data_IF_305330575488
#
_entry.id   IF_305330575488
#
_cell.length_a   1.000
_cell.length_b   1.000
_cell.length_c   1.000
_cell.angle_alpha   90.00
_cell.angle_beta   90.00
_cell.angle_gamma   90.00
#
_symmetry.space_group_name_H-M   'P 1'
#
loop_
_entity.id
_entity.type
_entity.pdbx_description
1 polymer ?
#
# COMPACT_ATOMS: atom_id res chain seq x y z
N UNK A 1 -7.00 -32.36 -1.94
CA UNK A 1 -6.19 -31.37 -2.44
C UNK A 1 -6.59 -30.39 -3.78
N UNK A 2 -6.18 -28.63 -3.42
CA UNK A 2 -6.87 -27.94 -4.39
C UNK A 2 -5.80 -28.21 -5.82
N UNK A 3 -6.06 -27.96 -6.92
CA UNK A 3 -5.33 -27.82 -8.02
C UNK A 3 -4.18 -26.55 -7.95
N UNK A 4 -3.22 -26.18 -8.60
CA UNK A 4 -2.34 -25.10 -8.37
C UNK A 4 -3.29 -24.08 -8.75
N UNK A 5 -4.40 -23.90 -9.96
CA UNK A 5 -4.78 -23.12 -10.42
C UNK A 5 -5.87 -22.24 -9.22
N UNK A 6 -6.67 -23.75 -8.71
CA UNK A 6 -7.58 -23.60 -7.54
C UNK A 6 -6.73 -22.74 -6.40
N UNK A 7 -6.00 -22.50 -6.08
CA UNK A 7 -4.93 -21.95 -5.24
C UNK A 7 -4.80 -20.19 -5.66
N UNK A 8 -4.24 -20.35 -6.61
CA UNK A 8 -4.04 -19.03 -7.24
C UNK A 8 -5.52 -18.19 -7.04
N UNK A 9 -6.88 -18.56 -7.64
CA UNK A 9 -7.94 -18.02 -8.05
C UNK A 9 -8.63 -17.86 -5.88
N UNK A 10 -8.26 -18.77 -5.17
CA UNK A 10 -8.54 -17.94 -4.00
C UNK A 10 -7.14 -16.92 -3.26
N UNK A 11 -6.02 -17.25 -3.60
CA UNK A 11 -5.16 -16.30 -3.31
C UNK A 11 -5.72 -14.61 -4.39
N UNK A 12 -5.95 -14.40 -4.99
CA UNK A 12 -6.69 -13.17 -5.67
C UNK A 12 -7.67 -12.63 -5.31
N UNK A 13 -8.80 -13.77 -4.57
CA UNK A 13 -10.09 -13.53 -3.66
C UNK A 13 -9.32 -13.03 -3.14
N UNK A 14 -8.64 -13.35 -1.92
CA UNK A 14 -8.52 -12.92 -0.25
C UNK A 14 -7.37 -11.18 -0.73
N UNK A 15 -6.82 -11.82 -1.88
CA UNK A 15 -5.55 -10.13 -2.10
C UNK A 15 -6.83 -9.15 -2.10
N UNK A 16 -8.07 -9.65 -3.19
CA UNK A 16 -8.43 -8.24 -3.67
C UNK A 16 -9.18 -7.92 -2.11
N UNK A 17 -10.04 -8.87 -1.36
CA UNK A 17 -10.40 -8.17 -0.27
C UNK A 17 -9.47 -7.67 0.72
N UNK A 18 -8.72 -8.22 0.95
CA UNK A 18 -7.28 -7.31 1.42
C UNK A 18 -6.71 -6.29 1.26
N UNK A 19 -7.09 -5.58 -0.19
CA UNK A 19 -6.80 -4.49 -0.68
C UNK A 19 -8.04 -3.39 -0.42
N UNK A 20 -9.17 -4.20 -0.44
CA UNK A 20 -10.45 -3.17 -0.10
C UNK A 20 -10.21 -2.61 1.51
N UNK A 21 -10.29 -3.70 2.01
CA UNK A 21 -10.03 -3.38 3.42
C UNK A 21 -8.77 -2.88 4.11
N UNK A 22 -7.96 -2.89 3.14
CA UNK A 22 -6.38 -1.75 3.41
C UNK A 22 -6.89 -0.46 2.87
N UNK A 23 -7.35 -0.21 2.23
CA UNK A 23 -7.71 0.80 1.51
C UNK A 23 -9.36 1.48 2.68
N UNK A 24 -9.62 1.14 2.91
CA UNK A 24 -10.54 1.38 3.83
C UNK A 24 -9.95 1.71 5.44
N UNK A 25 -8.69 0.83 5.63
CA UNK A 25 -7.96 1.36 6.82
C UNK A 25 -7.09 2.79 6.35
N UNK A 26 -6.85 3.05 5.43
CA UNK A 26 -6.20 4.37 4.71
C UNK A 26 -7.52 5.55 5.00
N UNK A 27 -8.36 5.18 4.76
CA UNK A 27 -9.49 5.98 5.37
C UNK A 27 -9.67 6.49 6.27
N UNK A 28 -10.10 5.28 7.16
CA UNK A 28 -9.92 5.62 8.54
C UNK A 28 -9.08 6.39 9.39
N UNK A 29 -7.84 5.91 9.44
CA UNK A 29 -6.59 6.63 9.70
C UNK A 29 -6.37 8.14 8.90
N UNK A 30 -6.62 7.98 7.72
CA UNK A 30 -6.91 9.65 7.29
C UNK A 30 -8.10 10.57 8.22
N UNK A 31 -9.40 10.05 8.97
CA UNK A 31 -9.88 10.72 9.18
C UNK A 31 -9.46 11.02 11.20
N UNK A 32 -8.62 9.67 11.78
CA UNK A 32 -7.84 9.72 12.75
C UNK A 32 -7.43 11.08 12.83
N UNK A 33 -6.36 11.39 12.00
CA UNK A 33 -5.62 12.07 11.65
C UNK A 33 -5.88 13.81 11.29
N UNK A 34 -7.13 13.56 10.58
CA UNK A 34 -8.03 15.00 9.95
C UNK A 34 -8.51 15.20 11.19
N UNK A 35 -9.58 14.80 11.81
CA UNK A 35 -9.74 15.13 13.23
C UNK A 35 -9.11 14.92 14.45
N UNK A 36 -7.60 14.95 14.62
CA UNK A 36 -6.36 15.29 15.46
C UNK A 36 -7.24 14.42 16.74
N UNK A 37 -7.69 12.88 16.43
CA UNK A 37 -8.24 11.91 17.08
C UNK A 37 -6.96 10.87 17.46
N UNK A 38 -6.13 11.17 16.96
CA UNK A 38 -5.00 10.24 17.34
C UNK A 38 -4.88 8.91 18.27
N UNK A 39 -4.56 9.97 19.56
CA UNK A 39 -4.33 9.74 20.81
C UNK A 39 -5.69 9.96 22.02
N UNK A 40 -7.05 9.68 21.26
CA UNK A 40 -8.24 9.58 22.06
C UNK A 40 -8.10 8.05 22.71
N UNK A 41 -7.45 6.90 21.96
CA UNK A 41 -7.05 6.15 23.22
C UNK A 41 -5.76 6.13 23.48
N UNK A 42 -4.85 6.36 24.77
CA UNK A 42 -3.56 6.73 24.79
C UNK A 42 -2.41 4.99 25.30
N UNK A 43 -3.42 3.96 24.94
CA UNK A 43 -2.86 3.05 25.67
C UNK A 43 -2.49 1.93 24.16
N UNK A 44 -1.61 1.01 23.64
CA UNK A 44 -1.39 0.04 22.79
C UNK A 44 -0.79 -1.52 23.43
N UNK A 45 -0.87 -2.41 23.23
CA UNK A 45 -1.70 -2.82 21.72
C UNK A 45 -3.63 -3.28 22.88
N UNK A 46 -3.48 -2.22 23.88
CA UNK A 46 -5.00 -2.65 24.25
C UNK A 46 -5.78 -1.36 23.93
N UNK A 47 -6.71 -1.34 24.33
CA UNK A 47 -8.05 -0.24 24.46
C UNK A 47 -8.33 0.30 26.21
N UNK A 48 -7.72 1.09 26.63
CA UNK A 48 -8.16 1.40 28.59
C UNK A 48 -8.26 0.07 28.84
N UNK A 49 -7.62 -0.87 28.44
CA UNK A 49 -6.21 -2.35 29.59
C UNK A 49 -7.33 -3.37 28.85
N UNK A 50 -8.34 -2.97 27.85
CA UNK A 50 -8.99 -4.15 27.59
C UNK A 50 -8.64 -4.44 26.39
N UNK A 51 -8.75 -5.79 26.15
CA UNK A 51 -8.50 -6.29 24.30
C UNK A 51 -8.65 -5.95 23.66
N UNK A 52 -8.70 -5.46 22.12
CA UNK A 52 -8.57 -4.71 21.25
C UNK A 52 -10.25 -5.35 20.80
N UNK A 53 -10.45 -6.67 20.88
CA UNK A 53 -11.97 -7.24 20.44
C UNK A 53 -12.63 -7.21 21.76
N UNK A 54 -12.48 -7.02 23.25
CA UNK A 54 -13.82 -7.05 24.16
C UNK A 54 -14.04 -5.78 24.44
N UNK A 55 -13.15 -4.22 24.07
CA UNK A 55 -13.87 -3.10 24.21
C UNK A 55 -15.25 -2.78 23.97
N UNK A 56 -16.02 -2.21 25.15
CA UNK A 56 -17.32 -2.08 25.34
C UNK A 56 -17.82 -1.32 24.13
N UNK A 57 -19.11 -1.42 23.61
CA UNK A 57 -19.26 -0.61 21.89
C UNK A 57 -20.05 0.59 22.59
N UNK A 58 -20.90 0.36 23.43
CA UNK A 58 -21.64 1.50 24.17
C UNK A 58 -19.96 2.79 24.81
N UNK A 59 -19.49 2.54 25.99
CA UNK A 59 -18.41 3.35 26.01
C UNK A 59 -17.75 3.73 24.86
N UNK A 60 -17.12 3.11 23.61
CA UNK A 60 -16.43 3.00 22.28
C UNK A 60 -17.63 4.35 21.85
N UNK A 61 -18.98 4.58 21.44
CA UNK A 61 -19.91 4.96 21.32
C UNK A 61 -20.04 6.42 21.41
N UNK A 62 -20.09 6.29 22.51
CA UNK A 62 -20.26 7.56 23.60
C UNK A 62 -18.99 8.81 23.43
N UNK A 63 -18.19 8.60 22.72
CA UNK A 63 -16.91 9.58 21.93
C UNK A 63 -16.64 8.94 20.84
N UNK A 64 -16.89 9.75 19.56
CA UNK A 64 -16.46 10.59 18.38
C UNK A 64 -14.77 10.00 18.08
N UNK A 65 -14.29 10.51 18.70
CA UNK A 65 -13.00 10.23 18.81
C UNK A 65 -12.58 8.95 19.45
N UNK A 66 -12.62 8.47 20.28
CA UNK A 66 -12.44 7.18 20.81
C UNK A 66 -12.91 5.95 19.71
N UNK A 67 -14.28 6.54 19.53
CA UNK A 67 -15.11 5.55 17.64
C UNK A 67 -14.19 5.80 16.80
N UNK A 68 -13.52 6.71 16.45
CA UNK A 68 -12.58 6.89 15.00
C UNK A 68 -11.00 6.10 15.46
N UNK A 69 -10.49 6.29 16.47
CA UNK A 69 -9.62 5.42 16.67
C UNK A 69 -9.57 4.00 17.14
N UNK A 70 -10.56 3.46 17.71
CA UNK A 70 -10.30 2.20 17.86
C UNK A 70 -11.29 1.33 16.93
N UNK A 71 -12.00 2.26 16.12
CA UNK A 71 -12.58 1.79 14.40
C UNK A 71 -10.98 1.40 13.62
N UNK A 72 -10.43 2.45 13.29
CA UNK A 72 -9.27 2.47 12.69
C UNK A 72 -8.24 1.13 13.36
N UNK A 73 -8.34 0.90 14.59
CA UNK A 73 -7.03 -0.35 15.14
C UNK A 73 -8.00 -1.46 15.07
N UNK A 74 -9.36 -1.87 15.10
CA UNK A 74 -9.82 -3.11 14.77
C UNK A 74 -9.57 -3.22 12.97
N UNK A 75 -10.06 -2.13 12.30
CA UNK A 75 -9.31 -2.56 10.64
C UNK A 75 -7.92 -3.01 10.84
N UNK A 76 -7.22 -2.70 11.35
CA UNK A 76 -5.67 -2.71 11.56
C UNK A 76 -5.39 -4.17 11.78
N UNK A 77 -6.04 -4.68 12.95
CA UNK A 77 -6.04 -6.14 13.25
C UNK A 77 -6.93 -6.76 12.24
N UNK A 78 -8.18 -6.47 11.06
CA UNK A 78 -8.69 -7.43 10.08
C UNK A 78 -7.66 -7.14 9.11
N UNK A 79 -6.78 -6.25 8.84
CA UNK A 79 -6.15 -6.45 7.68
C UNK A 79 -4.37 -7.64 7.94
N UNK A 80 -4.08 -7.06 9.31
CA UNK A 80 -3.45 -8.21 9.74
C UNK A 80 -3.77 -9.56 9.59
N UNK A 81 -5.12 -10.25 10.09
CA UNK A 81 -5.19 -11.31 10.42
C UNK A 81 -6.10 -11.75 8.66
N UNK A 82 -6.01 -10.93 7.88
CA UNK A 82 -6.33 -11.13 6.44
C UNK A 82 -4.85 -11.29 5.28
N UNK A 83 -3.66 -10.65 6.33
CA UNK A 83 -2.43 -10.83 5.38
C UNK A 83 -1.79 -12.24 5.82
N UNK A 84 -2.18 -12.67 6.68
CA UNK A 84 -2.28 -14.24 7.40
C UNK A 84 -2.95 -15.15 6.33
N UNK A 85 -4.39 -14.99 6.14
CA UNK A 85 -5.05 -16.09 5.23
C UNK A 85 -4.32 -15.62 3.81
N UNK A 86 -4.03 -14.81 3.56
CA UNK A 86 -3.67 -14.65 2.21
C UNK A 86 -1.91 -15.19 2.40
N UNK A 87 -1.53 -15.25 3.04
CA UNK A 87 0.15 -15.78 3.33
C UNK A 87 -0.34 -17.37 3.28
N UNK A 88 -1.20 -17.99 3.98
CA UNK A 88 -1.61 -19.77 4.16
C UNK A 88 -2.30 -19.86 2.63
N UNK A 89 -3.52 -18.72 2.08
CA UNK A 89 -3.52 -19.80 1.06
C UNK A 89 -2.33 -19.77 -0.26
N UNK A 90 -1.70 -18.59 0.09
CA UNK A 90 -0.65 -18.87 -1.60
C UNK A 90 0.17 -20.20 -1.08
N UNK A 91 0.42 -19.93 -0.12
CA UNK A 91 1.39 -21.44 0.41
C UNK A 91 0.55 -23.01 0.58
N UNK A 92 -0.59 -23.28 0.40
CA UNK A 92 -1.27 -24.15 0.14
C UNK A 92 -0.79 -24.96 -0.88
N UNK A 93 -0.54 -24.17 -2.13
CA UNK A 93 -0.32 -24.62 -3.58
C UNK A 93 1.33 -25.33 -3.43
N UNK A 94 2.18 -25.26 -2.01
CA UNK A 94 3.45 -25.33 -2.03
C UNK A 94 3.04 -26.66 -1.67
N UNK A 95 3.90 -27.44 -2.29
CA UNK A 95 4.42 -28.77 -1.57
C UNK A 95 4.18 -28.90 0.05
N UNK A 96 4.09 -30.20 0.49
CA UNK A 96 4.00 -30.48 2.16
C UNK A 96 4.96 -29.98 2.98
N UNK A 97 6.19 -29.67 2.58
CA UNK A 97 7.28 -28.97 3.62
C UNK A 97 6.93 -27.68 3.34
N UNK A 98 6.26 -26.80 2.44
CA UNK A 98 6.29 -25.41 2.09
C UNK A 98 4.78 -25.17 3.04
N UNK A 99 3.86 -25.78 2.96
CA UNK A 99 3.10 -25.60 4.05
C UNK A 99 3.31 -26.19 5.71
N UNK A 100 3.77 -26.41 5.83
CA UNK A 100 4.55 -27.17 7.28
C UNK A 100 5.51 -25.84 7.64
N UNK A 101 6.25 -25.64 6.85
CA UNK A 101 6.80 -24.19 7.25
C UNK A 101 6.39 -22.71 7.43
N UNK A 102 5.16 -22.72 6.39
CA UNK A 102 4.03 -21.65 6.77
C UNK A 102 3.60 -21.40 8.06
N UNK A 103 2.51 -22.85 8.46
CA UNK A 103 2.30 -23.45 9.59
C UNK A 103 2.77 -23.02 10.72
N UNK A 104 4.23 -23.61 10.62
CA UNK A 104 5.09 -23.23 11.41
C UNK A 104 5.07 -21.27 11.96
N UNK A 105 5.08 -20.40 10.87
CA UNK A 105 5.23 -19.41 10.87
C UNK A 105 4.32 -18.72 11.76
N UNK A 106 3.33 -19.11 11.28
CA UNK A 106 1.88 -18.64 11.60
C UNK A 106 1.91 -18.76 13.09
N UNK A 107 2.55 -20.28 13.67
CA UNK A 107 2.32 -20.63 15.37
C UNK A 107 3.23 -19.53 16.00
N UNK A 108 4.15 -19.79 15.06
CA UNK A 108 5.19 -18.63 15.85
C UNK A 108 4.97 -17.26 16.12
N UNK A 109 4.47 -16.36 15.35
CA UNK A 109 3.98 -15.26 14.91
C UNK A 109 2.82 -15.10 16.19
N UNK A 110 1.59 -15.96 16.33
CA UNK A 110 0.80 -16.03 17.34
C UNK A 110 1.35 -16.10 18.80
N UNK A 111 2.38 -16.97 18.93
CA UNK A 111 3.16 -16.99 20.54
C UNK A 111 3.63 -15.88 20.52
N UNK A 112 4.03 -14.74 19.71
CA UNK A 112 4.98 -13.44 19.40
C UNK A 112 3.88 -13.03 19.61
N UNK A 113 2.69 -12.41 19.51
CA UNK A 113 1.74 -11.49 19.51
C UNK A 113 1.15 -11.85 21.19
N UNK A 114 1.18 -13.30 21.53
CA UNK A 114 0.25 -13.85 22.80
C UNK A 114 1.92 -13.24 23.64
N UNK A 115 3.15 -13.45 23.60
CA UNK A 115 3.96 -12.86 24.41
C UNK A 115 4.17 -11.20 24.25
N UNK A 116 3.89 -10.29 23.50
CA UNK A 116 3.97 -8.79 23.57
C UNK A 116 2.80 -8.62 24.87
N UNK A 117 1.16 -9.21 24.21
CA UNK A 117 0.44 -8.56 25.04
C UNK A 117 0.86 -9.00 26.73
N UNK A 118 1.23 -10.17 26.85
CA UNK A 118 1.37 -10.56 28.32
C UNK A 118 2.75 -9.67 28.73
N UNK A 119 3.31 -9.31 28.23
CA UNK A 119 4.67 -9.04 28.90
C UNK A 119 4.51 -7.66 28.98
N UNK A 120 3.60 -7.05 27.87
CA UNK A 120 3.36 -5.72 27.70
C UNK A 120 4.42 -4.72 26.78
N UNK A 121 5.31 -5.90 26.04
CA UNK A 121 6.72 -5.37 25.46
C UNK A 121 6.86 -5.60 24.37
N UNK A 122 6.93 -4.97 23.70
CA UNK A 122 7.47 -4.57 21.94
C UNK A 122 8.62 -5.40 21.36
N UNK A 123 9.68 -4.81 22.19
CA UNK A 123 11.08 -5.45 22.20
C UNK A 123 11.41 -5.80 23.62
N UNK A 124 12.04 -7.10 23.64
CA UNK A 124 12.61 -8.50 24.23
C UNK A 124 13.31 -8.84 24.05
N UNK A 125 14.35 -10.09 24.60
CA UNK A 125 14.91 -11.24 24.22
C UNK A 125 13.86 -12.42 23.60
N UNK A 126 12.90 -12.53 24.41
CA UNK A 126 11.78 -13.50 24.12
C UNK A 126 11.23 -13.09 22.28
N UNK A 127 10.81 -11.48 22.32
CA UNK A 127 10.12 -11.26 21.26
C UNK A 127 11.03 -11.33 19.85
N UNK A 128 12.18 -10.90 20.53
CA UNK A 128 13.33 -10.65 19.44
C UNK A 128 13.58 -12.49 18.40
N UNK A 129 13.44 -13.87 19.30
CA UNK A 129 13.88 -14.82 19.28
C UNK A 129 12.94 -15.37 18.36
N UNK A 130 11.97 -14.99 18.68
CA UNK A 130 10.32 -15.19 18.05
C UNK A 130 10.06 -14.77 16.92
N UNK A 131 10.47 -13.05 16.51
CA UNK A 131 10.20 -13.12 15.28
C UNK A 131 11.52 -13.17 14.63
N UNK A 132 12.31 -13.55 14.81
CA UNK A 132 13.55 -14.02 14.13
C UNK A 132 13.54 -15.66 13.51
N UNK A 133 12.58 -16.08 14.46
CA UNK A 133 11.91 -17.70 13.91
C UNK A 133 11.05 -17.64 12.66
N UNK A 134 9.87 -16.77 13.03
CA UNK A 134 8.88 -16.30 11.65
C UNK A 134 9.87 -16.13 10.71
N UNK A 135 10.72 -15.09 10.81
CA UNK A 135 11.15 -14.80 9.72
C UNK A 135 11.92 -15.71 8.71
N UNK A 136 12.92 -16.87 10.15
CA UNK A 136 13.05 -18.09 9.73
C UNK A 136 12.37 -19.23 8.53
N UNK A 137 11.45 -19.70 9.52
CA UNK A 137 10.17 -20.63 9.23
C UNK A 137 9.27 -19.26 7.36
N UNK A 138 9.49 -18.22 7.65
CA UNK A 138 9.01 -17.62 6.29
C UNK A 138 10.31 -17.86 4.95
N UNK A 139 11.25 -17.34 5.67
CA UNK A 139 12.34 -18.06 4.08
C UNK A 139 12.36 -19.39 3.71
N UNK A 140 12.34 -20.59 4.65
CA UNK A 140 12.23 -22.25 4.47
C UNK A 140 10.65 -22.48 3.92
N UNK A 141 9.65 -21.70 4.00
CA UNK A 141 8.41 -21.67 3.19
C UNK A 141 8.87 -21.54 1.86
N UNK A 142 9.18 -20.83 1.62
CA UNK A 142 9.58 -19.89 0.03
C UNK A 142 10.41 -21.08 -1.19
N UNK A 143 9.43 -22.12 -1.39
CA UNK A 143 9.81 -22.76 -2.47
C UNK A 143 8.32 -23.26 -3.50
N UNK A 144 7.96 -23.52 -4.46
CA UNK A 144 8.79 -23.76 -5.76
C UNK A 144 8.74 -22.75 -6.69
N UNK A 145 9.24 -22.82 -8.41
CA UNK A 145 9.56 -21.98 -9.16
C UNK A 145 8.13 -21.26 -10.08
N UNK A 146 7.00 -21.66 -10.25
CA UNK A 146 5.86 -21.36 -10.56
C UNK A 146 5.20 -20.47 -10.18
N UNK A 147 4.96 -20.46 -8.60
CA UNK A 147 4.09 -19.16 -7.48
C UNK A 147 5.12 -18.20 -7.24
N UNK A 148 6.49 -17.96 -6.99
CA UNK A 148 7.28 -17.52 -6.03
C UNK A 148 6.71 -16.22 -6.06
N UNK A 149 6.58 -15.36 -7.45
CA UNK A 149 6.09 -14.04 -7.44
C UNK A 149 5.20 -13.50 -6.18
N UNK A 150 4.07 -14.59 -6.52
CA UNK A 150 2.92 -14.08 -5.62
C UNK A 150 3.07 -14.31 -4.32
N UNK A 151 4.24 -15.65 -3.62
CA UNK A 151 4.24 -16.02 -2.32
C UNK A 151 4.88 -14.83 -1.72
N UNK A 152 5.94 -14.14 -2.45
CA UNK A 152 7.23 -13.32 -2.17
C UNK A 152 6.29 -12.20 -1.76
N UNK A 153 5.16 -11.73 -2.65
CA UNK A 153 4.14 -10.57 -2.61
C UNK A 153 3.77 -10.64 -0.96
N UNK A 154 2.88 -11.69 -1.00
CA UNK A 154 2.27 -11.75 0.39
C UNK A 154 2.95 -12.03 1.51
N UNK A 155 4.37 -13.00 1.65
CA UNK A 155 5.33 -12.44 2.93
C UNK A 155 5.48 -10.97 2.93
N UNK A 156 5.60 -10.61 1.76
CA UNK A 156 6.14 -9.02 1.59
C UNK A 156 5.08 -8.12 2.24
N UNK A 157 3.70 -8.20 2.12
CA UNK A 157 2.41 -7.55 2.27
C UNK A 157 2.02 -7.67 4.13
N UNK A 158 1.98 -8.92 4.75
CA UNK A 158 2.22 -9.64 6.04
C UNK A 158 3.41 -8.68 6.48
N UNK A 159 4.79 -8.54 6.32
CA UNK A 159 6.02 -8.27 6.89
C UNK A 159 6.01 -6.52 6.83
N UNK A 160 5.39 -5.65 5.50
CA UNK A 160 4.78 -4.70 5.91
C UNK A 160 3.50 -3.85 6.71
N UNK A 161 2.55 -5.20 6.72
CA UNK A 161 1.47 -4.67 7.58
C UNK A 161 1.89 -4.82 9.32
N UNK A 162 2.52 -5.78 9.27
CA UNK A 162 2.95 -5.83 11.41
C UNK A 162 4.30 -5.06 11.29
N UNK A 163 5.34 -4.42 10.57
CA UNK A 163 6.15 -3.21 10.75
C UNK A 163 4.82 -2.14 10.65
N UNK A 164 4.02 -1.82 10.08
CA UNK A 164 3.10 -0.84 10.03
C UNK A 164 2.39 -0.54 11.57
N UNK A 165 2.06 -1.73 12.25
CA UNK A 165 1.11 -2.60 12.95
C UNK A 165 2.27 -1.65 14.26
N UNK A 166 3.55 -2.16 14.21
CA UNK A 166 4.23 -1.86 15.23
C UNK A 166 4.71 0.06 15.52
N UNK A 167 4.88 0.33 14.20
CA UNK A 167 4.93 1.83 14.15
C UNK A 167 3.78 2.81 14.54
N UNK A 168 2.56 2.09 14.35
CA UNK A 168 1.22 2.39 14.60
C UNK A 168 0.90 2.50 16.16
N UNK A 169 1.75 1.53 17.11
CA UNK A 169 1.78 1.11 18.33
C UNK A 169 2.52 2.34 18.95
N UNK A 170 4.22 2.36 18.09
CA UNK A 170 5.03 2.93 18.84
C UNK A 170 4.27 4.27 18.94
N UNK A 171 4.02 4.90 17.87
CA UNK A 171 3.67 6.39 17.78
C UNK A 171 2.92 6.79 18.88
N UNK A 172 1.50 5.71 19.14
CA UNK A 172 0.75 5.91 20.42
C UNK A 172 1.80 5.92 21.89
N UNK A 173 2.40 4.82 22.44
CA UNK A 173 2.98 4.65 22.99
C UNK A 173 4.41 5.65 23.97
N UNK A 174 4.46 6.14 22.46
CA UNK A 174 5.89 7.54 22.77
C UNK A 174 5.36 8.92 22.41
N UNK A 175 3.80 9.09 22.27
CA UNK A 175 2.80 10.19 21.70
C UNK A 175 3.88 11.41 20.64
N UNK A 176 4.51 10.60 19.72
CA UNK A 176 5.21 10.92 18.86
C UNK A 176 4.67 11.57 17.26
N UNK A 177 4.84 12.74 17.17
CA UNK A 177 4.12 13.34 16.24
C UNK A 177 5.22 13.05 14.81
N UNK A 178 6.31 12.93 14.84
CA UNK A 178 7.28 12.08 14.04
C UNK A 178 6.86 10.86 13.16
N UNK A 179 6.64 9.83 14.39
CA UNK A 179 6.23 8.57 14.13
C UNK A 179 5.02 8.48 13.36
N UNK A 180 3.90 9.55 13.94
CA UNK A 180 2.58 9.72 13.19
C UNK A 180 2.88 9.71 11.55
N UNK A 181 4.21 11.18 11.77
CA UNK A 181 4.16 11.54 10.05
C UNK A 181 4.57 10.23 9.33
N UNK A 182 5.90 9.65 9.51
CA UNK A 182 6.33 8.20 9.28
C UNK A 182 5.24 7.56 9.38
N UNK A 183 4.50 7.04 9.93
CA UNK A 183 3.07 5.72 9.81
C UNK A 183 2.23 6.12 9.04
N UNK A 184 1.65 7.26 8.57
CA UNK A 184 1.04 7.89 7.47
C UNK A 184 1.27 7.61 6.17
N UNK A 185 2.88 8.27 5.72
CA UNK A 185 3.86 8.38 4.73
C UNK A 185 3.75 6.75 4.22
N UNK A 186 4.36 5.65 5.34
CA UNK A 186 4.42 4.12 5.07
C UNK A 186 3.56 3.37 4.69
N UNK A 187 2.51 3.97 5.53
CA UNK A 187 1.34 3.21 5.11
C UNK A 187 0.68 3.04 3.60
N UNK A 188 0.79 4.54 3.28
CA UNK A 188 0.53 4.12 1.62
C UNK A 188 1.36 3.34 0.93
N UNK A 189 2.54 2.78 1.18
CA UNK A 189 3.68 1.75 0.43
C UNK A 189 2.99 0.27 0.97
N UNK A 190 2.29 0.50 2.17
CA UNK A 190 1.64 -1.24 2.81
C UNK A 190 0.76 -1.10 1.66
N UNK A 191 -0.10 -0.22 1.08
CA UNK A 191 -1.35 -0.60 0.83
C UNK A 191 -0.61 -0.58 -1.16
N UNK A 192 0.31 -0.25 -1.89
CA UNK A 192 0.80 -0.28 -2.90
C UNK A 192 1.69 -1.59 -2.79
N UNK A 193 1.92 -2.15 -1.56
CA UNK A 193 2.19 -3.62 -1.56
C UNK A 193 1.43 -4.80 -1.67
N UNK A 194 0.43 -4.23 -1.05
CA UNK A 194 -0.93 -5.11 -1.16
C UNK A 194 -1.97 -5.11 -2.67
N UNK A 195 -1.52 -4.16 -3.04
CA UNK A 195 -1.81 -4.11 -5.09
C UNK A 195 -1.51 -4.59 -5.65
N UNK A 196 0.69 -4.64 -4.89
CA UNK A 196 0.72 -5.96 -6.02
C UNK A 196 0.68 -7.24 -5.43
N UNK A 197 0.19 -7.42 -4.67
CA UNK A 197 -0.09 -9.26 -4.38
C UNK A 197 -0.97 -9.11 -5.26
N UNK A 198 -2.19 -8.07 -5.12
CA UNK A 198 -3.74 -8.42 -5.80
C UNK A 198 -3.12 -8.35 -7.82
N UNK A 199 -2.35 -7.44 -8.06
CA UNK A 199 -2.04 -7.77 -9.72
C UNK A 199 -1.41 -9.30 -9.93
N UNK A 200 0.01 -9.78 -9.06
CA UNK A 200 0.75 -11.06 -9.33
C UNK A 200 -0.26 -11.98 -9.27
N UNK A 201 -1.39 -12.19 -8.22
CA UNK A 201 -2.13 -13.12 -8.40
C UNK A 201 -3.00 -13.24 -9.51
N UNK A 202 -3.40 -12.44 -10.22
CA UNK A 202 -4.19 -11.94 -11.28
C UNK A 202 -3.94 -13.20 -12.47
N UNK A 203 -5.23 -13.89 -13.25
CA UNK A 203 -5.10 -14.32 -14.49
C UNK A 203 -4.86 -14.14 -15.34
N UNK A 204 -5.15 -12.54 -15.67
CA UNK A 204 -4.01 -11.79 -16.48
C UNK A 204 -2.73 -11.22 -16.59
N UNK A 205 -2.03 -11.88 -15.48
CA UNK A 205 -0.79 -11.89 -14.99
C UNK A 205 -0.09 -12.73 -15.26
N UNK A 206 -0.89 -14.26 -15.37
CA UNK A 206 -0.14 -15.72 -15.33
C UNK A 206 -0.58 -15.66 -16.88
N UNK A 207 -1.48 -15.59 -17.76
CA UNK A 207 -1.91 -15.33 -18.98
C UNK A 207 -0.76 -14.70 -20.02
N UNK A 208 -0.54 -13.32 -19.48
CA UNK A 208 0.45 -12.52 -20.32
C UNK A 208 1.81 -12.87 -20.77
N UNK A 209 1.71 -12.48 -21.93
CA UNK A 209 2.49 -12.58 -22.87
C UNK A 209 3.77 -11.47 -23.16
N UNK A 210 5.21 -11.62 -23.18
CA UNK A 210 5.87 -10.22 -23.57
C UNK A 210 5.45 -10.23 -24.75
N UNK A 211 5.93 -8.90 -25.43
CA UNK A 211 5.24 -8.50 -26.53
C UNK A 211 6.56 -7.30 -27.16
N UNK A 212 7.57 -8.00 -27.74
CA UNK A 212 8.58 -6.99 -28.78
C UNK A 212 7.82 -5.87 -29.11
N UNK A 213 8.25 -4.44 -28.80
CA UNK A 213 7.88 -2.76 -28.79
C UNK A 213 8.36 -1.78 -28.57
N UNK A 214 9.38 -1.42 -29.88
CA UNK A 214 10.14 0.11 -29.78
C UNK A 214 9.50 0.71 -29.16
N UNK A 215 8.40 1.15 -29.14
CA UNK A 215 7.69 1.93 -28.19
C UNK A 215 7.69 1.90 -26.99
N UNK A 216 7.78 0.92 -26.29
CA UNK A 216 8.11 0.39 -25.20
C UNK A 216 9.54 0.83 -24.42
N UNK A 217 10.36 1.27 -25.22
CA UNK A 217 11.37 1.64 -24.47
C UNK A 217 11.56 3.03 -23.90
N UNK A 218 12.20 2.78 -22.73
CA UNK A 218 12.33 3.74 -21.30
C UNK A 218 11.01 3.70 -20.42
N UNK A 219 10.12 2.78 -21.14
CA UNK A 219 8.59 2.80 -20.39
C UNK A 219 8.63 2.76 -18.45
N UNK A 220 9.59 2.05 -18.49
CA UNK A 220 10.00 1.53 -16.89
C UNK A 220 10.69 2.63 -16.03
N UNK A 221 11.54 3.86 -16.60
CA UNK A 221 12.66 4.48 -16.64
C UNK A 221 10.95 5.58 -16.07
N UNK A 222 10.30 5.92 -17.12
CA UNK A 222 9.32 6.84 -16.71
C UNK A 222 8.15 6.53 -15.45
N UNK A 223 8.04 5.37 -15.85
CA UNK A 223 7.16 4.59 -14.70
C UNK A 223 7.52 4.91 -13.39
N UNK A 224 9.30 5.09 -13.24
CA UNK A 224 10.00 4.95 -11.90
C UNK A 224 10.19 6.60 -11.74
N UNK A 225 10.16 7.55 -12.74
CA UNK A 225 9.89 9.08 -12.69
C UNK A 225 8.58 9.01 -11.47
N UNK A 226 7.36 8.91 -12.40
CA UNK A 226 6.10 8.78 -12.03
C UNK A 226 6.26 8.46 -10.54
N UNK A 227 6.32 7.06 -10.27
CA UNK A 227 6.51 6.20 -8.68
C UNK A 227 7.13 7.72 -7.57
N UNK A 228 8.65 7.73 -8.14
CA UNK A 228 9.12 8.87 -7.07
C UNK A 228 8.39 10.29 -6.70
N UNK A 229 7.87 10.61 -7.73
CA UNK A 229 7.01 11.97 -7.95
C UNK A 229 6.30 12.33 -6.73
N UNK A 230 5.11 11.13 -7.06
CA UNK A 230 4.08 10.56 -6.81
C UNK A 230 4.71 10.27 -4.95
N UNK A 231 5.37 9.43 -5.12
CA UNK A 231 5.73 8.73 -3.38
C UNK A 231 6.43 10.63 -2.73
N UNK A 232 7.26 11.22 -3.13
CA UNK A 232 7.87 12.75 -2.78
C UNK A 232 6.24 13.75 -2.79
N UNK A 233 5.08 13.65 -3.50
CA UNK A 233 3.98 14.50 -2.99
C UNK A 233 3.30 13.51 -2.15
N UNK A 234 3.20 12.03 -1.49
CA UNK A 234 2.78 12.11 -0.40
C UNK A 234 3.32 12.34 1.03
N UNK A 235 4.79 12.67 0.94
CA UNK A 235 5.59 13.22 1.79
C UNK A 235 5.50 14.44 1.96
N UNK A 236 5.20 15.23 1.30
CA UNK A 236 4.86 17.19 1.23
C UNK A 236 3.61 16.55 1.50
N UNK A 237 2.42 15.87 1.14
CA UNK A 237 1.13 16.18 1.71
C UNK A 237 0.98 15.48 2.95
N UNK A 238 2.01 14.64 3.70
CA UNK A 238 1.71 14.33 4.80
C UNK A 238 2.16 15.64 5.69
N UNK A 239 3.46 15.94 5.24
CA UNK A 239 4.18 17.16 5.94
C UNK A 239 3.41 18.42 6.09
N UNK A 240 2.37 18.88 5.26
CA UNK A 240 1.51 20.05 5.16
C UNK A 240 0.54 19.53 6.09
N UNK A 241 -0.49 18.41 5.96
CA UNK A 241 -1.11 18.07 7.03
C UNK A 241 -0.90 17.99 8.54
N UNK A 242 0.54 17.80 9.15
CA UNK A 242 0.83 17.79 10.60
C UNK A 242 1.57 19.34 10.80
N UNK A 243 2.03 20.20 10.02
CA UNK A 243 2.35 21.29 10.20
C UNK A 243 1.73 22.76 9.39
N UNK A 244 0.84 22.11 8.75
CA UNK A 244 -0.23 23.85 8.17
C UNK A 244 1.25 24.35 7.27
N UNK A 245 1.13 25.37 7.67
CA UNK A 245 1.72 27.02 7.00
C UNK A 245 1.73 26.83 5.24
N UNK A 246 2.39 27.81 4.96
CA UNK A 246 2.41 28.65 3.27
C UNK A 246 3.24 27.88 2.88
N UNK A 247 4.84 27.47 3.19
CA UNK A 247 5.91 26.97 2.73
C UNK A 247 5.24 25.37 2.48
N UNK A 248 4.99 24.52 3.29
CA UNK A 248 4.38 22.83 2.71
C UNK A 248 3.53 23.20 2.02
N UNK A 249 2.71 23.90 1.87
CA UNK A 249 1.14 24.16 0.75
C UNK A 249 2.39 24.20 -0.73
N UNK A 250 3.22 25.37 -0.67
CA UNK A 250 3.38 25.58 -1.99
C UNK A 250 4.90 24.90 -2.14
N UNK A 251 5.10 24.01 -1.36
CA UNK A 251 5.74 22.83 -1.85
C UNK A 251 5.02 21.85 -2.48
N UNK A 252 4.07 21.45 -1.85
CA UNK A 252 2.73 20.74 -2.03
C UNK A 252 2.55 20.95 -3.62
N UNK A 253 2.49 21.95 -3.40
CA UNK A 253 1.45 22.26 -5.13
C UNK A 253 2.35 22.38 -6.17
N UNK A 254 3.42 22.76 -6.03
CA UNK A 254 4.64 23.03 -6.89
C UNK A 254 4.75 20.98 -7.26
N UNK A 255 5.12 20.88 -6.50
CA UNK A 255 5.48 19.09 -6.59
C UNK A 255 4.00 18.57 -7.56
N UNK A 256 2.91 18.90 -7.29
CA UNK A 256 1.59 18.46 -7.87
C UNK A 256 1.88 18.49 -9.28
N UNK A 257 2.30 19.51 -9.58
CA UNK A 257 2.84 20.11 -11.36
C UNK A 257 4.02 19.13 -11.89
N UNK A 258 5.04 19.02 -10.86
CA UNK A 258 5.63 17.86 -11.80
C UNK A 258 5.19 16.47 -11.21
N UNK A 259 4.29 16.12 -10.49
CA UNK A 259 3.68 14.53 -10.40
C UNK A 259 2.54 14.48 -12.04
N UNK A 260 1.77 15.77 -11.88
CA UNK A 260 0.88 15.72 -13.16
C UNK A 260 1.92 15.45 -14.47
N UNK A 261 2.88 16.51 -14.52
CA UNK A 261 3.71 16.19 -15.68
C UNK A 261 4.29 14.43 -16.05
N UNK A 262 4.96 14.01 -14.77
CA UNK A 262 5.43 12.49 -15.11
C UNK A 262 4.28 11.86 -15.48
N UNK A 263 2.98 11.78 -14.83
CA UNK A 263 1.67 11.09 -15.02
C UNK A 263 1.35 11.30 -16.59
N UNK A 264 1.60 12.53 -17.02
CA UNK A 264 1.09 12.99 -18.40
C UNK A 264 1.89 11.92 -18.91
N UNK A 265 3.53 12.36 -19.17
CA UNK A 265 4.55 11.61 -19.91
C UNK A 265 3.90 9.99 -20.23
N UNK A 266 4.08 9.70 -18.77
CA UNK A 266 3.68 8.32 -18.78
C UNK A 266 2.38 7.35 -19.46
N UNK A 267 1.07 7.92 -19.50
CA UNK A 267 -0.19 8.29 -20.06
C UNK A 267 0.48 8.02 -21.90
N UNK A 268 0.88 9.01 -21.83
CA UNK A 268 1.11 9.54 -23.69
C UNK A 268 2.04 8.20 -24.02
N UNK A 269 3.34 7.52 -23.23
CA UNK A 269 4.00 6.32 -23.58
C UNK A 269 3.12 5.44 -23.91
N UNK A 270 2.41 4.63 -22.89
CA UNK A 270 1.78 4.06 -22.41
C UNK A 270 0.36 4.02 -23.78
N UNK A 271 -0.52 5.06 -24.40
CA UNK A 271 -1.34 5.37 -25.16
C UNK A 271 -0.06 4.92 -26.32
N UNK A 272 1.14 5.14 -26.78
CA UNK A 272 1.42 4.69 -28.24
C UNK A 272 1.76 3.44 -28.29
N UNK A 273 2.47 3.00 -26.84
CA UNK A 273 2.62 1.38 -27.32
C UNK A 273 1.04 0.98 -27.32
N UNK A 274 0.48 1.17 -27.08
CA UNK A 274 -1.29 0.60 -27.40
C UNK A 274 -1.83 0.82 -28.44
N UNK A 275 -1.46 2.08 -28.98
CA UNK A 275 -1.62 1.79 -30.48
C UNK A 275 -0.94 1.05 -31.35
N UNK A 276 0.55 0.84 -30.89
CA UNK A 276 1.30 -0.18 -31.57
C UNK A 276 0.92 -1.62 -31.82
N UNK A 277 0.80 -2.06 -30.09
CA UNK A 277 0.51 -3.35 -29.67
C UNK A 277 -1.35 -3.27 -29.24
N UNK A 278 -2.04 -3.34 -29.75
CA UNK A 278 -3.73 -2.97 -29.23
C UNK A 278 -3.85 -4.55 -28.17
N UNK A 279 -2.91 -5.20 -28.52
CA UNK A 279 -3.25 -6.82 -27.83
C UNK A 279 -2.74 -6.78 -26.14
N UNK A 280 -1.83 -5.49 -25.63
CA UNK A 280 -1.91 -5.48 -24.02
C UNK A 280 -2.85 -4.75 -23.25
N UNK A 281 -4.04 -5.56 -23.31
CA UNK A 281 -5.17 -4.99 -22.56
C UNK A 281 -4.91 -4.87 -21.38
N UNK A 282 -4.36 -5.00 -20.51
CA UNK A 282 -4.13 -4.83 -19.04
C UNK A 282 -3.62 -3.32 -18.81
N UNK A 283 -2.67 -3.03 -19.98
CA UNK A 283 -2.44 -1.53 -19.72
C UNK A 283 -3.19 -0.78 -20.42
N UNK A 284 -4.46 -0.92 -21.26
CA UNK A 284 -5.51 0.29 -21.28
C UNK A 284 -6.14 0.40 -19.98
N UNK A 285 -6.83 -0.52 -18.99
CA UNK A 285 -7.36 -0.26 -17.61
C UNK A 285 -6.41 0.50 -16.75
N UNK A 286 -4.64 0.41 -16.88
CA UNK A 286 -3.79 1.03 -16.01
C UNK A 286 -3.84 2.53 -16.91
N UNK A 287 -3.73 2.71 -18.12
CA UNK A 287 -3.82 4.19 -18.59
C UNK A 287 -5.16 4.81 -18.25
N UNK A 288 -6.07 4.48 -18.34
CA UNK A 288 -7.71 4.92 -17.64
C UNK A 288 -7.76 5.39 -16.18
N UNK A 289 -6.63 3.89 -15.45
CA UNK A 289 -7.02 4.43 -13.68
C UNK A 289 -5.96 5.40 -13.74
N UNK A 290 -4.86 6.00 -14.16
CA UNK A 290 -3.95 6.89 -14.17
C UNK A 290 -4.57 8.18 -14.24
N UNK A 291 -5.29 8.32 -15.39
CA UNK A 291 -5.89 9.77 -15.83
C UNK A 291 -6.92 10.34 -15.22
N UNK A 292 -7.78 8.93 -14.72
CA UNK A 292 -9.00 9.76 -14.00
C UNK A 292 -8.71 9.60 -12.32
N UNK A 293 -7.58 8.91 -11.77
CA UNK A 293 -6.99 9.20 -10.61
C UNK A 293 -6.56 10.67 -10.41
N UNK A 294 -5.79 10.84 -11.03
CA UNK A 294 -4.97 12.14 -11.24
C UNK A 294 -6.27 13.32 -11.36
N UNK A 295 -7.06 13.31 -12.35
CA UNK A 295 -8.03 14.42 -12.31
C UNK A 295 -9.07 14.41 -10.80
N UNK A 296 -9.26 13.15 -10.29
CA UNK A 296 -10.18 13.27 -9.27
C UNK A 296 -8.57 13.86 -7.63
N UNK A 297 -7.65 13.31 -7.67
CA UNK A 297 -6.94 14.06 -6.88
C UNK A 297 -6.82 15.58 -7.05
N UNK A 298 -6.55 16.29 -8.48
CA UNK A 298 -6.98 17.80 -8.53
C UNK A 298 -8.05 18.25 -7.70
N UNK A 299 -9.50 17.78 -8.21
CA UNK A 299 -10.43 17.87 -7.45
C UNK A 299 -10.85 17.97 -6.47
N UNK A 300 -10.14 16.87 -5.74
CA UNK A 300 -10.47 16.95 -4.34
C UNK A 300 -9.21 17.62 -3.58
N UNK A 301 -7.84 17.70 -4.58
CA UNK A 301 -6.99 18.52 -3.45
C UNK A 301 -7.69 19.99 -3.23
N UNK A 302 -8.15 20.48 -4.45
CA UNK A 302 -8.42 22.29 -4.53
C UNK A 302 -10.21 22.26 -3.59
N UNK A 303 -10.55 20.91 -3.70
CA UNK A 303 -12.05 20.94 -2.90
C UNK A 303 -11.45 20.94 -1.27
N UNK A 304 -10.24 19.94 -0.42
CA UNK A 304 -9.70 20.11 0.27
C UNK A 304 -8.96 21.31 1.24
N UNK A 305 -8.63 22.70 0.12
CA UNK A 305 -8.02 23.76 0.22
C UNK A 305 -8.90 24.22 0.26
N UNK A 306 -9.82 24.21 -0.41
CA UNK A 306 -11.44 25.73 -0.23
C UNK A 306 -11.91 25.18 1.36
N UNK A 307 -12.01 23.86 1.22
CA UNK A 307 -12.87 23.66 2.64
C UNK A 307 -11.82 23.81 4.40
N UNK A 308 -10.44 23.51 3.99
CA UNK A 308 -10.05 24.05 5.07
C UNK A 308 -9.78 25.59 5.24
N UNK A 309 -9.74 26.70 3.97
CA UNK A 309 -9.43 27.80 3.51
C UNK A 309 -10.47 28.41 4.01
N UNK A 310 -12.08 27.50 3.68
CA UNK A 310 -13.03 28.71 3.70
C UNK A 310 -14.33 28.26 4.80
N UNK A 311 -13.80 27.02 5.24
CA UNK A 311 -15.14 26.64 6.17
C UNK A 311 -14.11 26.31 7.72
N UNK A 312 -12.87 26.23 7.69
CA UNK A 312 -12.32 25.40 8.78
C UNK A 312 -11.89 26.74 9.04
N UNK A 313 -11.79 27.92 9.01
CA UNK A 313 -10.53 29.02 9.14
C UNK A 313 -9.28 28.89 9.16
N UNK A 314 -8.87 27.80 8.21
CA UNK A 314 -7.23 27.56 8.13
C UNK A 314 -6.88 26.56 8.73
N UNK A 315 -5.61 25.77 8.71
CA UNK A 315 -5.08 24.56 9.12
C UNK A 315 -4.79 24.36 10.55
N UNK A 316 -5.33 25.36 11.39
CA UNK A 316 -5.65 25.12 12.99
C UNK A 316 -6.70 25.27 13.42
N UNK A 317 -7.57 25.96 12.23
CA UNK A 317 -9.16 25.74 12.93
C UNK A 317 -10.17 24.57 13.09
N UNK A 318 -10.86 24.73 13.35
CA UNK A 318 -11.88 23.62 13.98
C UNK A 318 -12.62 22.65 12.30
N UNK A 319 -12.18 21.77 12.36
CA UNK A 319 -12.09 20.63 11.22
C UNK A 319 -13.84 20.15 11.02
N UNK A 320 -14.27 20.73 9.97
CA UNK A 320 -15.92 20.35 9.27
C UNK A 320 -16.00 19.13 8.50
N UNK A 321 -17.03 18.78 8.83
CA UNK A 321 -17.33 17.13 8.01
C UNK A 321 -16.93 17.56 6.46
N UNK A 322 -17.13 18.37 6.01
CA UNK A 322 -16.02 18.47 4.54
C UNK A 322 -14.79 18.36 4.31
N UNK A 323 -14.50 19.06 5.34
CA UNK A 323 -12.84 18.78 5.43
C UNK A 323 -12.53 17.45 5.13
N UNK A 324 -13.16 17.02 6.90
CA UNK A 324 -13.08 15.40 6.96
C UNK A 324 -13.16 14.69 5.64
N UNK A 325 -14.24 14.75 4.84
CA UNK A 325 -14.17 14.05 3.94
C UNK A 325 -13.37 14.09 2.68
N UNK A 326 -13.38 15.39 2.12
CA UNK A 326 -12.31 16.08 0.76
C UNK A 326 -11.20 15.37 1.00
N UNK A 327 -10.61 15.79 2.52
CA UNK A 327 -8.91 15.35 2.82
C UNK A 327 -8.48 13.96 2.78
N UNK A 328 -9.94 13.40 3.73
CA UNK A 328 -9.19 11.71 3.67
C UNK A 328 -9.47 11.14 2.34
N UNK A 329 -10.44 11.54 1.44
CA UNK A 329 -10.99 10.98 0.10
C UNK A 329 -9.21 11.56 -1.08
N UNK A 330 -8.97 13.25 -0.78
CA UNK A 330 -7.28 12.57 -1.03
C UNK A 330 -6.29 11.98 -1.12
N UNK A 331 -6.53 11.55 -0.09
CA UNK A 331 -5.29 11.01 0.54
C UNK A 331 -5.77 9.78 -0.28
N UNK A 332 -6.60 8.94 0.24
CA UNK A 332 -7.07 7.75 -0.64
C UNK A 332 -6.89 7.82 -1.91
N UNK A 333 -7.03 8.90 -3.12
CA UNK A 333 -7.16 8.86 -4.03
C UNK A 333 -5.73 9.15 -4.59
N UNK A 334 -4.88 9.77 -3.39
CA UNK A 334 -3.35 9.72 -3.72
C UNK A 334 -2.41 7.93 -3.63
N UNK A 335 -3.07 7.38 -2.99
CA UNK A 335 -2.60 6.22 -2.72
C UNK A 335 -3.05 5.33 -3.82
N UNK A 336 -4.08 5.42 -4.73
CA UNK A 336 -4.85 4.57 -5.73
C UNK A 336 -4.08 5.06 -6.88
N UNK A 337 -3.90 6.19 -6.72
CA UNK A 337 -2.87 7.07 -7.72
C UNK A 337 -1.41 6.62 -8.01
N UNK A 338 -0.67 6.69 -6.86
CA UNK A 338 0.53 5.61 -6.28
C UNK A 338 0.61 4.25 -6.93
N UNK A 339 -0.23 3.67 -6.51
CA UNK A 339 -0.68 2.18 -6.38
C UNK A 339 -0.81 1.86 -8.43
N UNK A 340 -1.31 2.85 -9.53
CA UNK A 340 -1.49 3.13 -10.49
C UNK A 340 0.00 3.28 -10.67
N UNK A 341 0.54 3.96 -10.65
CA UNK A 341 2.29 4.21 -11.42
C UNK A 341 3.03 3.13 -10.88
N UNK A 342 2.81 2.14 -10.01
CA UNK A 342 3.54 0.62 -9.26
C UNK A 342 2.78 0.02 -10.83
N UNK A 343 1.84 -0.01 -11.05
CA UNK A 343 0.66 -1.45 -11.60
C UNK A 343 1.58 -1.17 -13.30
N UNK A 344 2.02 0.14 -13.68
CA UNK A 344 2.15 1.04 -15.06
C UNK A 344 3.61 0.00 -15.03
N UNK A 345 4.45 -0.31 -14.32
CA UNK A 345 5.54 -0.45 -13.78
C UNK A 345 5.94 -2.29 -14.08
N UNK A 346 4.75 -2.48 -13.26
CA UNK A 346 4.72 -3.96 -13.35
C UNK A 346 4.31 -4.48 -14.88
N UNK A 347 3.04 -3.93 -14.81
CA UNK A 347 2.74 -4.89 -16.54
C UNK A 347 3.87 -4.17 -17.61
N UNK A 348 4.24 -3.23 -17.42
CA UNK A 348 5.45 -2.57 -18.68
C UNK A 348 6.61 -3.79 -18.27
N UNK A 349 6.90 -4.27 -17.61
CA UNK A 349 7.90 -5.02 -17.31
C UNK A 349 7.80 -6.51 -17.91
N UNK A 350 6.25 -6.80 -17.62
CA UNK A 350 6.01 -8.19 -17.98
C UNK A 350 5.25 -8.75 -19.03
N UNK A 351 5.06 -7.24 -19.66
CA UNK A 351 4.21 -7.15 -21.33
C UNK A 351 4.94 -6.80 -22.21
N UNK A 352 5.84 -6.15 -22.38
CA UNK A 352 7.48 -5.00 -23.50
C UNK A 352 8.34 -5.73 -22.68
N UNK A 353 8.71 -6.39 -24.23
CA UNK A 353 10.56 -6.49 -24.45
C UNK A 353 10.93 -5.42 -25.20
N UNK A 354 11.84 -4.37 -24.80
CA UNK A 354 12.80 -3.95 -25.39
C UNK A 354 13.75 -4.61 -26.40
N UNK A 355 13.45 -3.95 -27.90
CA UNK A 355 13.84 -4.68 -28.51
C UNK A 355 15.50 -3.86 -28.48
N UNK A 356 16.57 -4.23 -28.48
CA UNK A 356 18.01 -3.42 -28.84
C UNK A 356 17.51 -2.55 -30.27
N UNK A 357 18.15 -1.76 -30.12
CA UNK A 357 18.24 -0.57 -31.07
C UNK A 357 18.77 -1.35 -32.62
N UNK A 358 18.20 -0.97 -33.61
CA UNK A 358 18.83 -1.66 -35.25
C UNK A 358 20.16 -1.75 -34.78
N UNK A 359 20.97 -3.11 -35.00
CA UNK A 359 22.18 -3.12 -34.86
C UNK A 359 23.01 -2.19 -35.93
N UNK A 360 24.09 -1.88 -35.83
CA UNK A 360 24.87 -1.11 -37.05
C UNK A 360 25.02 -2.03 -37.56
N UNK A 361 25.06 -1.06 -38.93
CA UNK A 361 25.52 -2.46 -40.39
C UNK A 361 27.52 -2.49 -39.98
N UNK A 362 27.34 -4.01 -40.26
CA UNK A 362 28.90 -4.02 -40.47
C UNK A 362 29.72 -2.95 -41.04
N UNK A 363 30.90 -2.28 -40.46
CA UNK A 363 31.32 -1.29 -41.18
C UNK A 363 31.95 -2.19 -42.35
N UNK A 364 32.21 -1.72 -43.20
CA UNK A 364 32.80 -2.39 -44.31
C UNK A 364 34.86 -2.19 -44.48
N UNK A 365 34.73 -3.20 -44.37
CA UNK A 365 36.73 -3.39 -43.96
C UNK A 365 37.33 -2.52 -45.32
N UNK A 366 38.07 -1.63 -45.26
CA UNK A 366 39.30 -0.57 -45.83
C UNK A 366 39.94 -1.38 -46.44
N UNK A 367 39.68 -1.98 -47.49
CA UNK A 367 40.21 -2.54 -48.65
C UNK A 367 41.33 -2.02 -48.82
#
# INVERSE_FOLDING_TARGET
>A
MSSPGQSLQWTRRVAGLLAGTTFLLLLAGGLVTTYRVGMAVNDWPTTFGYSMLSYPLDEMLENTGVTQEHSHRLLGTLVGILTLVAMGVSASAGGRLARTWMFVALGLEVALVVCIVMTKAVFGPIQAILFASVLIALALSYRPPAERAVRGAAIGAHLAVVFQGLLGGTRVLENSQQLAFLHGTCAQLVFVVVVILFVVSGDAWREARPVASPEGANLSLFAWSAILATFVQVVLGAWLRHTGGTLPLFLHVVCALFVTMAIAVLWLRLGKVLVARPEVVPLVGVRRWLIGSLILQWLLGVSSLAAILMLSGGFEGPVTAVEGVTATAHVGIGALLLSGTVASLLWSRRLIMDLPGPEQPPVPASS
#
